data_IF_256736910223
#
_entry.id   IF_256736910223
#
_cell.length_a   1.000
_cell.length_b   1.000
_cell.length_c   1.000
_cell.angle_alpha   90.00
_cell.angle_beta   90.00
_cell.angle_gamma   90.00
#
_symmetry.space_group_name_H-M   'P 1'
#
loop_
_entity.id
_entity.type
_entity.pdbx_description
1 polymer ?
#
# COMPACT_ATOMS: atom_id res chain seq x y z
N UNK A 1 -50.42 41.38 47.33
CA UNK A 1 -50.46 41.25 47.27
C UNK A 1 -49.32 40.07 46.87
N UNK A 2 -49.59 39.21 46.65
CA UNK A 2 -49.01 38.09 46.39
C UNK A 2 -48.10 37.65 45.03
N UNK A 3 -47.21 37.63 45.15
CA UNK A 3 -46.59 37.68 44.27
C UNK A 3 -46.52 36.54 44.18
N UNK A 4 -46.93 35.94 43.00
CA UNK A 4 -46.55 34.50 42.63
C UNK A 4 -45.67 34.38 41.77
N UNK A 5 -44.68 34.38 42.63
CA UNK A 5 -43.68 34.25 41.60
C UNK A 5 -43.53 32.56 41.04
N UNK A 6 -43.71 32.53 40.09
CA UNK A 6 -43.99 31.14 39.56
C UNK A 6 -42.40 30.56 39.73
N UNK A 7 -42.36 29.86 39.60
CA UNK A 7 -41.08 29.05 39.90
C UNK A 7 -41.09 28.42 38.46
N UNK A 8 -40.43 29.01 37.34
CA UNK A 8 -40.31 28.05 36.14
C UNK A 8 -39.44 27.24 36.74
N UNK A 9 -40.07 26.31 36.79
CA UNK A 9 -38.51 25.04 36.82
C UNK A 9 -38.26 24.67 35.30
N UNK A 10 -37.63 25.13 35.30
CA UNK A 10 -37.37 24.94 33.29
C UNK A 10 -36.29 23.25 33.72
N UNK A 11 -37.59 22.53 33.56
CA UNK A 11 -36.38 21.14 32.93
C UNK A 11 -35.88 21.03 32.23
N UNK A 12 -34.90 21.13 31.95
CA UNK A 12 -34.10 21.63 30.89
C UNK A 12 -33.63 20.05 30.76
N UNK A 13 -34.62 18.98 30.12
CA UNK A 13 -33.97 18.21 30.07
C UNK A 13 -32.96 17.82 29.22
N UNK A 14 -31.86 17.94 29.60
CA UNK A 14 -30.70 17.52 28.19
C UNK A 14 -30.64 16.51 28.17
N UNK A 15 -31.00 16.20 27.29
CA UNK A 15 -31.60 14.99 26.30
C UNK A 15 -30.08 14.51 26.34
N UNK A 16 -29.61 14.18 26.68
CA UNK A 16 -28.35 13.54 26.08
C UNK A 16 -28.25 12.93 25.16
N UNK A 17 -28.17 13.05 24.37
CA UNK A 17 -27.97 12.32 23.38
C UNK A 17 -26.59 11.79 23.35
N UNK A 18 -26.44 11.11 23.40
CA UNK A 18 -25.63 10.55 23.49
C UNK A 18 -25.00 9.52 22.62
N UNK A 19 -26.12 9.80 21.59
CA UNK A 19 -26.21 8.60 20.75
C UNK A 19 -24.47 8.45 20.46
N UNK A 20 -23.77 9.57 20.39
CA UNK A 20 -23.24 9.26 19.44
C UNK A 20 -22.26 7.80 19.57
N UNK A 21 -22.15 7.43 20.60
CA UNK A 21 -21.21 6.18 21.08
C UNK A 21 -21.67 5.20 20.24
N UNK A 22 -22.75 4.95 19.60
CA UNK A 22 -23.04 3.99 19.14
C UNK A 22 -22.75 4.16 17.61
N UNK A 23 -21.23 4.53 17.38
CA UNK A 23 -20.88 4.64 16.43
C UNK A 23 -19.74 3.46 16.65
N UNK A 24 -20.52 2.33 16.81
CA UNK A 24 -19.26 1.20 16.43
C UNK A 24 -19.22 1.21 15.53
N UNK A 25 -18.06 1.56 15.00
CA UNK A 25 -17.72 1.01 13.80
C UNK A 25 -17.65 0.26 13.01
N UNK A 26 -18.37 -0.08 12.90
CA UNK A 26 -18.21 -1.58 12.85
C UNK A 26 -17.05 -1.94 12.33
N UNK A 27 -16.25 -2.43 12.88
CA UNK A 27 -15.29 -2.75 12.08
C UNK A 27 -15.44 -2.91 11.19
N UNK A 28 -14.74 -2.56 10.83
CA UNK A 28 -14.40 -2.31 9.53
C UNK A 28 -13.64 -3.31 9.19
N UNK A 29 -13.94 -4.22 8.81
CA UNK A 29 -12.79 -5.19 8.04
C UNK A 29 -13.55 -4.55 7.17
N UNK A 30 -12.80 -3.41 6.86
CA UNK A 30 -12.85 -3.19 5.45
C UNK A 30 -11.90 -4.15 4.65
N UNK A 31 -12.14 -4.62 3.92
CA UNK A 31 -11.47 -5.76 3.62
C UNK A 31 -10.61 -5.04 2.69
N UNK A 32 -10.25 -3.40 2.48
CA UNK A 32 -9.58 -3.24 1.74
C UNK A 32 -7.99 -2.96 2.75
N UNK A 33 -8.37 -2.91 3.92
CA UNK A 33 -7.42 -2.94 4.63
C UNK A 33 -6.60 -4.39 4.50
N UNK A 34 -7.05 -5.48 4.47
CA UNK A 34 -6.63 -6.76 4.18
C UNK A 34 -5.97 -6.57 2.85
N UNK A 35 -6.61 -6.32 1.92
CA UNK A 35 -6.24 -6.35 0.61
C UNK A 35 -5.06 -5.16 0.30
N UNK A 36 -4.74 -4.53 1.21
CA UNK A 36 -3.46 -3.77 0.87
C UNK A 36 -2.23 -4.61 1.15
N UNK A 37 -2.38 -5.79 2.15
CA UNK A 37 -1.39 -6.68 1.93
C UNK A 37 -1.16 -7.75 1.03
N UNK A 38 -0.22 -7.87 0.09
CA UNK A 38 -0.58 -8.72 -0.45
C UNK A 38 0.34 -9.85 0.08
N UNK A 39 -0.16 -10.82 0.72
CA UNK A 39 0.78 -11.25 1.07
C UNK A 39 1.21 -12.26 0.41
N UNK A 40 2.50 -12.93 0.46
CA UNK A 40 2.89 -13.95 -0.20
C UNK A 40 2.13 -15.13 -0.78
N UNK A 41 1.25 -15.03 0.12
CA UNK A 41 0.31 -16.62 -0.69
C UNK A 41 -0.28 -15.89 -2.00
N UNK A 42 -0.63 -14.42 -2.03
CA UNK A 42 -1.52 -14.07 -3.10
C UNK A 42 -0.41 -13.39 -3.94
N UNK A 43 1.11 -13.95 -4.17
CA UNK A 43 2.12 -13.78 -5.35
C UNK A 43 1.34 -13.83 -6.61
N UNK A 44 1.36 -13.25 -7.85
CA UNK A 44 1.35 -13.15 -8.71
C UNK A 44 1.92 -14.42 -9.63
N UNK A 45 1.33 -15.28 -10.43
CA UNK A 45 1.86 -16.60 -10.94
C UNK A 45 2.95 -16.42 -12.28
N UNK A 46 3.85 -16.62 -11.39
CA UNK A 46 5.13 -17.13 -12.34
C UNK A 46 5.94 -15.25 -12.26
N UNK A 47 5.76 -14.97 -10.56
CA UNK A 47 6.21 -13.71 -10.74
C UNK A 47 7.50 -14.16 -9.78
N UNK A 48 8.77 -13.92 -9.42
CA UNK A 48 9.35 -13.69 -8.58
C UNK A 48 9.40 -12.50 -7.54
N UNK A 49 10.21 -13.11 -6.49
CA UNK A 49 10.35 -12.14 -5.42
C UNK A 49 11.30 -11.88 -5.00
N UNK A 50 11.54 -10.12 -4.56
CA UNK A 50 12.90 -9.33 -4.31
C UNK A 50 12.81 -9.47 -2.76
N UNK A 51 14.13 -9.43 -2.34
CA UNK A 51 13.97 -9.25 -0.57
C UNK A 51 15.14 -7.88 -0.76
N UNK A 52 14.91 -7.21 -0.35
CA UNK A 52 15.06 -5.25 -0.54
C UNK A 52 16.18 -4.97 1.28
N UNK A 53 16.68 -4.30 1.44
CA UNK A 53 16.94 -4.10 2.51
C UNK A 53 15.98 -3.61 3.47
N UNK A 54 16.04 -3.02 4.47
CA UNK A 54 14.72 -2.75 5.37
C UNK A 54 13.50 -3.50 4.90
N UNK A 55 13.85 -4.62 5.25
CA UNK A 55 12.65 -5.62 4.87
C UNK A 55 11.54 -5.15 4.10
N UNK A 56 11.87 -4.83 2.59
CA UNK A 56 11.41 -4.26 1.87
C UNK A 56 11.28 -5.36 0.87
N UNK A 57 10.20 -5.66 0.35
CA UNK A 57 9.70 -6.79 -0.84
C UNK A 57 8.89 -6.48 -1.61
N UNK A 58 9.39 -6.66 -3.21
CA UNK A 58 8.32 -6.61 -3.84
C UNK A 58 8.27 -7.79 -5.30
N UNK A 59 7.11 -8.32 -5.99
CA UNK A 59 7.31 -8.80 -7.08
C UNK A 59 7.74 -8.23 -8.11
N UNK A 60 7.98 -9.08 -8.94
CA UNK A 60 8.10 -8.96 -10.32
C UNK A 60 8.07 -9.98 -11.55
N UNK A 61 7.30 -9.76 -12.18
CA UNK A 61 6.76 -10.71 -13.56
C UNK A 61 7.17 -10.15 -14.44
N UNK A 62 8.16 -10.98 -15.45
CA UNK A 62 8.63 -10.62 -16.95
C UNK A 62 7.31 -10.70 -17.89
N UNK A 63 7.20 -9.80 -18.55
CA UNK A 63 6.01 -9.88 -19.93
C UNK A 63 6.52 -9.60 -21.02
N UNK A 64 5.94 -9.96 -22.03
CA UNK A 64 6.69 -10.18 -23.93
C UNK A 64 7.82 -10.52 -23.69
N UNK A 65 8.56 -11.63 -22.81
CA UNK A 65 9.60 -12.21 -23.21
C UNK A 65 10.67 -11.34 -22.79
N UNK A 66 10.62 -10.50 -21.72
CA UNK A 66 11.19 -9.92 -20.56
C UNK A 66 11.42 -8.49 -21.12
N UNK A 67 10.56 -7.80 -22.16
CA UNK A 67 10.94 -6.41 -22.87
C UNK A 67 10.24 -5.78 -21.48
N UNK A 68 8.90 -6.12 -21.33
CA UNK A 68 8.46 -5.20 -19.84
C UNK A 68 8.55 -6.04 -18.42
N UNK A 69 8.58 -5.38 -17.12
CA UNK A 69 8.52 -5.67 -16.09
C UNK A 69 6.81 -5.60 -15.55
N UNK A 70 7.05 -5.96 -14.90
CA UNK A 70 5.59 -5.92 -14.07
C UNK A 70 5.82 -6.28 -12.74
N UNK A 71 5.77 -4.89 -11.53
CA UNK A 71 6.21 -4.99 -10.55
C UNK A 71 5.25 -4.71 -9.78
N UNK A 72 5.33 -5.60 -8.76
CA UNK A 72 3.73 -5.76 -7.58
C UNK A 72 4.56 -5.08 -6.18
N UNK A 73 3.71 -4.02 -5.89
CA UNK A 73 4.30 -3.49 -4.28
C UNK A 73 2.66 -4.01 -3.36
N UNK A 74 3.41 -3.93 -1.80
CA UNK A 74 2.25 -4.14 -0.89
C UNK A 74 1.09 -2.76 -1.65
N UNK A 75 1.34 -1.85 -1.86
CA UNK A 75 0.12 -1.20 -2.06
C UNK A 75 -0.25 -0.59 -3.49
N UNK A 76 0.63 -1.00 -4.78
CA UNK A 76 0.34 -0.71 -5.95
C UNK A 76 1.03 -1.87 -6.47
N UNK A 77 0.64 -1.49 -8.54
CA UNK A 77 1.30 -2.43 -9.11
C UNK A 77 1.32 -1.38 -10.28
N UNK A 78 2.80 -1.70 -11.18
CA UNK A 78 2.90 -1.36 -12.60
C UNK A 78 3.83 -1.97 -13.04
N UNK A 79 3.52 -1.22 -14.60
CA UNK A 79 4.45 -2.17 -15.82
C UNK A 79 5.72 -1.10 -15.81
N UNK A 80 6.87 -1.65 -16.29
CA UNK A 80 7.97 -0.61 -16.36
C UNK A 80 8.52 -1.60 -17.76
N UNK A 81 9.32 -0.72 -18.68
CA UNK A 81 9.25 -1.08 -20.01
C UNK A 81 10.75 -1.04 -20.18
N UNK A 82 11.32 -1.56 -20.80
CA UNK A 82 13.08 -2.22 -21.03
C UNK A 82 13.36 -0.53 -21.71
N UNK A 83 14.51 -0.64 -20.81
CA UNK A 83 15.21 0.74 -21.72
C UNK A 83 15.92 0.65 -22.88
N UNK A 84 15.90 1.81 -23.98
CA UNK A 84 16.33 1.28 -25.38
C UNK A 84 17.74 1.34 -25.23
N UNK A 85 18.77 1.99 -24.11
CA UNK A 85 20.26 1.62 -23.72
C UNK A 85 20.64 0.46 -23.58
N UNK A 86 19.94 0.10 -22.24
CA UNK A 86 20.04 -1.01 -21.49
C UNK A 86 19.41 -1.83 -21.45
N UNK A 87 19.52 -3.61 -21.53
CA UNK A 87 19.12 -4.67 -21.26
C UNK A 87 18.29 -4.84 -19.56
N UNK A 88 19.24 -4.24 -19.00
CA UNK A 88 19.25 -4.15 -17.62
C UNK A 88 18.47 -3.09 -16.95
N UNK A 89 17.49 -2.44 -17.55
CA UNK A 89 17.15 -1.16 -16.78
C UNK A 89 15.48 -0.89 -17.13
N UNK A 90 14.95 -0.74 -16.69
CA UNK A 90 13.17 -0.96 -17.29
C UNK A 90 12.86 0.58 -16.48
N UNK A 91 11.81 0.86 -17.37
CA UNK A 91 11.50 2.18 -16.68
C UNK A 91 10.41 3.27 -17.08
N UNK A 92 9.50 3.70 -16.64
CA UNK A 92 8.38 4.42 -16.65
C UNK A 92 8.74 5.81 -16.49
N UNK A 93 7.54 6.90 -16.30
CA UNK A 93 8.13 8.15 -16.30
C UNK A 93 8.38 8.59 -14.84
N UNK A 94 8.35 7.40 -13.87
CA UNK A 94 8.74 7.98 -12.50
C UNK A 94 9.86 6.95 -12.10
N UNK A 95 9.37 5.52 -12.28
CA UNK A 95 10.03 4.61 -11.62
C UNK A 95 10.93 4.22 -12.75
N UNK A 96 12.32 3.34 -11.51
CA UNK A 96 13.14 3.01 -12.41
C UNK A 96 13.83 1.47 -12.12
N UNK A 97 14.22 0.55 -12.93
CA UNK A 97 14.28 -1.08 -12.36
C UNK A 97 15.63 -1.18 -12.64
N UNK A 98 16.60 -1.08 -12.05
CA UNK A 98 17.76 -1.62 -12.77
C UNK A 98 18.66 -2.99 -11.88
N UNK A 99 18.79 -4.14 -12.85
CA UNK A 99 18.91 -5.04 -12.62
C UNK A 99 20.34 -5.57 -12.64
N UNK A 100 21.33 -5.51 -11.42
CA UNK A 100 22.41 -5.74 -11.51
C UNK A 100 22.21 -7.07 -10.55
N UNK A 101 22.77 -7.93 -11.30
CA UNK A 101 23.22 -9.27 -10.42
C UNK A 101 24.23 -8.87 -9.60
N UNK A 102 24.34 -9.70 -8.28
CA UNK A 102 23.09 -10.04 -7.71
C UNK A 102 21.71 -9.17 -7.12
N UNK A 103 22.26 -8.19 -7.34
CA UNK A 103 21.74 -6.88 -6.71
C UNK A 103 20.60 -6.42 -7.65
N UNK A 104 19.70 -6.13 -6.74
CA UNK A 104 18.72 -5.07 -7.64
C UNK A 104 18.36 -4.01 -7.46
N UNK A 105 18.05 -2.73 -7.68
CA UNK A 105 17.66 -1.59 -6.99
C UNK A 105 16.40 -0.95 -7.72
N UNK A 106 15.63 0.00 -7.18
CA UNK A 106 14.42 0.82 -7.67
C UNK A 106 14.66 2.24 -7.18
N UNK A 107 14.48 3.18 -8.05
CA UNK A 107 14.59 4.71 -7.88
C UNK A 107 13.36 4.98 -8.39
N UNK A 108 12.53 5.91 -7.44
CA UNK A 108 11.76 6.91 -8.19
C UNK A 108 11.92 8.06 -8.14
N UNK A 109 12.35 8.74 -9.14
CA UNK A 109 12.95 9.79 -9.70
C UNK A 109 14.39 9.66 -9.08
N UNK A 110 14.52 10.62 -8.62
CA UNK A 110 16.17 10.57 -8.13
C UNK A 110 17.00 9.80 -7.56
N UNK A 111 15.47 9.53 -6.07
CA UNK A 111 15.71 8.99 -4.95
C UNK A 111 15.76 7.18 -5.03
N UNK A 112 16.73 6.26 -4.15
CA UNK A 112 16.68 4.74 -4.26
C UNK A 112 15.25 4.78 -3.19
N UNK A 113 14.76 3.94 -3.49
CA UNK A 113 13.70 3.26 -2.62
C UNK A 113 13.75 2.04 -2.15
N UNK A 114 14.65 1.08 -3.20
CA UNK A 114 14.50 0.02 -2.90
C UNK A 114 15.87 -0.37 -2.90
N UNK A 115 16.77 -0.83 -2.46
CA UNK A 115 18.33 -1.14 -2.61
C UNK A 115 18.74 -2.47 -2.46
N UNK A 116 19.68 -2.69 -2.92
CA UNK A 116 20.07 -4.26 -2.48
C UNK A 116 19.23 -5.40 -2.68
N UNK A 117 18.29 -5.54 -3.02
CA UNK A 117 17.54 -6.40 -3.46
C UNK A 117 17.87 -7.39 -4.01
N UNK A 118 17.51 -8.68 -3.89
CA UNK A 118 17.93 -9.64 -3.77
C UNK A 118 16.75 -10.63 -4.61
N UNK A 119 16.86 -11.71 -5.37
CA UNK A 119 16.25 -12.99 -5.96
C UNK A 119 16.23 -13.81 -5.13
N UNK A 120 14.69 -13.82 -4.57
CA UNK A 120 14.17 -15.22 -3.40
C UNK A 120 14.21 -15.98 -4.12
N UNK A 121 14.51 -17.33 -3.84
CA UNK A 121 13.60 -18.24 -4.79
C UNK A 121 12.90 -19.62 -3.74
N UNK A 122 12.05 -19.23 -4.38
CA UNK A 122 10.30 -19.72 -3.89
C UNK A 122 10.48 -21.16 -4.25
N UNK A 123 10.02 -21.91 -3.17
CA UNK A 123 10.22 -22.86 -3.44
C UNK A 123 9.02 -23.74 -3.61
#
# INVERSE_FOLDING_TARGET
MKKMVKKITLVITSSLLVSCGSMKIPEVNLPMFNGDYRELSTAPKDASLYQCEKNKQFYVKALEGGKEMWLVFPDREFGLKQAEASKNIYNNDTTTLEINDPETNIKEGDVLTYQKCRLQKLK
#
